data_IF_371670828102
#
_entry.id   IF_371670828102
#
_cell.length_a   1.000
_cell.length_b   1.000
_cell.length_c   1.000
_cell.angle_alpha   90.00
_cell.angle_beta   90.00
_cell.angle_gamma   90.00
#
_symmetry.space_group_name_H-M   'P 1'
#
loop_
_entity.id
_entity.type
_entity.pdbx_description
1 polymer ?
#
# COMPACT_ATOMS: atom_id res chain seq x y z
N UNK A 1 -2.38 -38.76 -2.38
CA UNK A 1 -1.36 -39.13 -3.37
C UNK A 1 -0.16 -39.71 -2.29
N UNK A 2 -0.34 -39.68 -0.49
CA UNK A 2 0.75 -40.87 0.21
C UNK A 2 0.03 -42.02 0.62
N UNK A 3 -1.29 -42.15 0.49
CA UNK A 3 -1.61 -43.56 0.67
C UNK A 3 -1.54 -44.12 -1.17
N UNK A 4 -1.94 -43.26 -1.79
CA UNK A 4 -2.10 -44.16 -3.26
C UNK A 4 -0.34 -44.83 -3.51
N UNK A 5 0.39 -43.92 -3.39
CA UNK A 5 2.04 -44.24 -3.56
C UNK A 5 2.53 -45.49 -2.54
N UNK A 6 1.65 -45.70 -1.61
CA UNK A 6 1.69 -46.56 -1.01
C UNK A 6 0.91 -47.78 -0.71
N UNK A 7 -0.22 -47.66 -1.48
CA UNK A 7 -0.61 -48.88 -2.12
C UNK A 7 0.03 -49.56 -3.38
N UNK A 8 0.43 -48.56 -4.51
CA UNK A 8 1.19 -48.92 -5.36
C UNK A 8 2.42 -49.42 -5.00
N UNK A 9 3.26 -48.91 -4.15
CA UNK A 9 4.46 -49.86 -3.77
C UNK A 9 4.10 -51.36 -2.87
N UNK A 10 2.79 -51.08 -2.21
CA UNK A 10 1.91 -52.60 -1.96
C UNK A 10 1.84 -53.59 -3.05
N UNK A 11 1.33 -53.06 -4.40
CA UNK A 11 1.08 -53.56 -5.62
C UNK A 11 2.69 -53.94 -6.39
N UNK A 12 3.74 -53.32 -6.27
CA UNK A 12 4.91 -53.22 -7.31
C UNK A 12 5.54 -55.09 -6.11
N UNK A 13 5.36 -54.56 -4.78
CA UNK A 13 5.95 -55.60 -4.03
C UNK A 13 5.61 -57.08 -3.93
N UNK A 14 3.86 -57.16 -4.60
CA UNK A 14 3.44 -58.00 -4.76
C UNK A 14 3.61 -59.15 -6.22
N UNK A 15 3.58 -58.12 -6.96
CA UNK A 15 4.15 -58.53 -8.49
C UNK A 15 5.70 -58.59 -8.63
N UNK A 16 6.63 -58.14 -7.78
CA UNK A 16 8.01 -58.74 -7.33
C UNK A 16 7.62 -60.24 -7.44
N UNK A 17 7.28 -60.41 -6.13
CA UNK A 17 7.09 -61.63 -5.16
C UNK A 17 6.74 -62.46 -6.31
N UNK A 18 5.50 -62.39 -6.79
CA UNK A 18 5.00 -63.38 -8.03
C UNK A 18 5.84 -63.55 -8.91
N UNK A 19 6.18 -62.64 -9.66
CA UNK A 19 7.06 -62.38 -10.74
C UNK A 19 8.80 -63.50 -10.39
N UNK A 20 9.38 -63.78 -9.24
CA UNK A 20 10.11 -64.68 -8.74
C UNK A 20 9.49 -65.68 -8.45
N UNK A 21 8.46 -66.23 -8.06
CA UNK A 21 7.87 -67.28 -8.13
C UNK A 21 7.45 -67.88 -9.62
N UNK A 22 7.05 -67.12 -10.60
CA UNK A 22 6.99 -68.08 -12.12
C UNK A 22 8.02 -68.24 -12.54
N UNK A 23 9.24 -67.00 -11.85
CA UNK A 23 10.40 -67.70 -12.71
C UNK A 23 11.06 -68.81 -12.25
N UNK A 24 10.75 -69.26 -10.61
CA UNK A 24 11.72 -70.36 -9.89
C UNK A 24 10.65 -71.38 -10.57
N UNK A 25 9.45 -71.53 -11.24
CA UNK A 25 8.51 -72.75 -11.40
C UNK A 25 8.92 -72.68 -13.06
N UNK A 26 9.00 -71.67 -13.65
CA UNK A 26 10.09 -72.27 -14.73
C UNK A 26 11.23 -72.55 -15.07
N UNK A 27 11.82 -71.93 -14.15
CA UNK A 27 13.18 -72.14 -13.78
C UNK A 27 13.35 -73.94 -13.75
N UNK A 28 12.42 -74.72 -12.72
CA UNK A 28 12.24 -76.21 -12.20
C UNK A 28 11.79 -76.41 -13.71
N UNK A 29 10.83 -76.56 -14.46
CA UNK A 29 10.31 -76.97 -15.41
C UNK A 29 11.25 -77.46 -16.63
N UNK A 30 12.41 -76.11 -16.24
CA UNK A 30 13.34 -76.23 -17.66
C UNK A 30 14.11 -77.41 -16.79
N UNK A 31 14.71 -77.37 -15.75
CA UNK A 31 15.56 -78.25 -15.08
C UNK A 31 15.69 -79.87 -15.66
N UNK A 32 13.52 -80.13 -15.19
CA UNK A 32 13.25 -81.12 -15.09
C UNK A 32 12.99 -81.31 -16.64
N UNK A 33 12.97 -80.68 -17.47
CA UNK A 33 13.08 -81.08 -19.19
C UNK A 33 14.46 -81.64 -19.55
N UNK A 34 15.55 -80.63 -18.99
CA UNK A 34 16.96 -81.00 -19.35
C UNK A 34 17.52 -82.17 -18.23
N UNK A 35 17.10 -82.24 -17.10
CA UNK A 35 17.21 -83.56 -16.76
C UNK A 35 16.44 -85.36 -17.27
N UNK A 36 15.69 -85.41 -17.93
CA UNK A 36 15.18 -85.80 -18.59
C UNK A 36 15.31 -86.02 -19.86
N UNK A 37 16.28 -85.28 -20.93
CA UNK A 37 16.48 -84.73 -22.10
C UNK A 37 18.11 -85.32 -21.59
N UNK A 38 18.78 -85.29 -21.10
CA UNK A 38 20.33 -86.07 -20.98
C UNK A 38 20.15 -87.46 -21.08
N UNK A 39 19.18 -88.34 -21.32
CA UNK A 39 18.91 -89.83 -21.76
C UNK A 39 17.83 -89.68 -22.53
N UNK A 40 16.68 -89.17 -23.02
CA UNK A 40 15.93 -89.04 -23.93
C UNK A 40 15.95 -88.39 -24.58
N UNK A 41 16.00 -88.61 -26.14
CA UNK A 41 15.67 -88.03 -27.10
C UNK A 41 13.87 -88.04 -27.65
N UNK A 42 13.38 -86.79 -27.51
CA UNK A 42 12.01 -86.52 -27.93
C UNK A 42 11.86 -87.78 -28.87
N UNK A 43 12.05 -88.12 -30.04
CA UNK A 43 12.01 -89.06 -30.90
C UNK A 43 11.76 -90.56 -30.24
N UNK A 44 12.92 -90.98 -29.43
CA UNK A 44 12.93 -92.09 -28.62
C UNK A 44 11.98 -92.09 -27.65
N UNK A 45 11.56 -91.21 -26.98
CA UNK A 45 9.98 -91.15 -26.21
C UNK A 45 8.89 -91.16 -26.85
N UNK A 46 8.90 -90.55 -28.54
CA UNK A 46 7.80 -91.03 -29.04
C UNK A 46 7.98 -92.60 -29.64
N UNK A 47 8.93 -92.94 -30.04
CA UNK A 47 9.14 -93.90 -30.68
C UNK A 47 9.26 -95.55 -30.08
N UNK A 48 9.31 -95.17 -28.37
CA UNK A 48 9.00 -96.46 -27.13
C UNK A 48 7.76 -96.27 -27.08
N UNK A 49 7.11 -96.50 -27.76
CA UNK A 49 5.27 -96.66 -27.73
C UNK A 49 5.27 -98.05 -28.00
N UNK A 50 4.54 -98.76 -27.50
CA UNK A 50 4.00 -100.23 -27.95
C UNK A 50 3.01 -100.35 -28.74
N UNK A 51 1.99 -99.15 -28.63
CA UNK A 51 0.76 -99.10 -29.37
C UNK A 51 0.57 -97.49 -29.96
N UNK A 52 -0.37 -97.47 -30.94
CA UNK A 52 -0.81 -96.22 -31.55
C UNK A 52 -1.07 -95.24 -30.87
N UNK A 53 -2.13 -95.66 -30.12
CA UNK A 53 -2.77 -94.74 -29.08
C UNK A 53 -1.52 -94.50 -28.00
N UNK A 54 -0.97 -95.10 -27.48
CA UNK A 54 0.26 -94.45 -26.60
C UNK A 54 1.31 -93.44 -27.09
N UNK A 55 1.18 -93.56 -28.59
CA UNK A 55 1.88 -92.69 -29.74
C UNK A 55 1.52 -91.45 -29.48
N UNK A 56 0.35 -91.24 -29.85
CA UNK A 56 -0.37 -90.33 -29.99
C UNK A 56 -0.94 -89.47 -28.63
N UNK A 57 -0.84 -90.13 -27.50
CA UNK A 57 -0.86 -89.36 -25.80
C UNK A 57 0.51 -89.22 -25.98
N UNK A 58 1.62 -89.71 -26.30
CA UNK A 58 2.86 -88.70 -26.20
C UNK A 58 2.68 -87.53 -27.23
N UNK A 59 2.64 -87.67 -28.12
CA UNK A 59 2.42 -86.57 -28.69
C UNK A 59 1.72 -85.60 -28.43
N UNK A 60 0.88 -85.67 -28.27
CA UNK A 60 -0.10 -84.54 -27.09
C UNK A 60 0.45 -83.98 -26.00
N UNK A 61 1.11 -85.28 -25.53
CA UNK A 61 1.53 -84.43 -24.52
C UNK A 61 2.64 -83.16 -24.46
N UNK A 62 3.81 -83.91 -25.55
CA UNK A 62 4.63 -82.99 -26.03
C UNK A 62 4.36 -81.43 -26.15
N UNK A 63 2.97 -81.34 -27.15
CA UNK A 63 2.17 -80.26 -27.78
C UNK A 63 1.64 -79.53 -26.20
N UNK A 64 1.33 -80.14 -25.81
CA UNK A 64 0.39 -79.69 -24.25
C UNK A 64 1.55 -78.88 -23.36
N UNK A 65 2.74 -79.69 -23.25
CA UNK A 65 3.89 -79.16 -22.51
C UNK A 65 4.68 -77.96 -23.39
N UNK A 66 4.93 -78.38 -24.28
CA UNK A 66 5.08 -76.99 -25.39
C UNK A 66 4.37 -75.95 -25.37
N UNK A 67 3.05 -75.62 -25.53
CA UNK A 67 2.17 -74.78 -25.46
C UNK A 67 2.09 -74.09 -23.70
N UNK A 68 2.21 -74.87 -22.90
CA UNK A 68 1.86 -74.48 -21.18
C UNK A 68 3.71 -73.44 -20.78
N UNK A 69 4.76 -74.27 -21.71
CA UNK A 69 6.22 -73.45 -21.41
C UNK A 69 5.55 -71.89 -22.52
N UNK A 70 5.43 -71.94 -23.27
CA UNK A 70 5.32 -70.59 -24.23
C UNK A 70 4.00 -69.68 -23.31
N UNK A 71 3.02 -69.99 -23.17
CA UNK A 71 2.51 -69.37 -22.16
C UNK A 71 2.89 -68.98 -21.14
N UNK A 72 3.75 -69.60 -19.82
CA UNK A 72 4.10 -69.37 -18.81
C UNK A 72 5.51 -68.23 -19.16
N UNK A 73 6.23 -68.33 -20.03
CA UNK A 73 7.09 -67.30 -20.70
C UNK A 73 6.42 -66.02 -21.40
N UNK A 74 5.52 -65.88 -22.07
CA UNK A 74 4.26 -65.07 -22.08
C UNK A 74 4.30 -64.02 -20.84
N UNK A 75 3.74 -65.17 -19.48
CA UNK A 75 3.05 -64.81 -19.05
C UNK A 75 4.18 -63.56 -18.52
N UNK A 76 5.54 -64.16 -17.88
CA UNK A 76 6.45 -63.69 -16.94
C UNK A 76 6.72 -61.83 -17.83
N UNK A 77 7.08 -62.47 -19.39
CA UNK A 77 7.06 -61.20 -19.95
C UNK A 77 6.03 -59.97 -19.78
N UNK A 78 4.86 -60.31 -19.96
CA UNK A 78 3.74 -59.67 -19.63
C UNK A 78 3.96 -58.80 -18.01
N UNK A 79 4.08 -59.86 -17.31
CA UNK A 79 4.18 -59.20 -14.99
C UNK A 79 5.66 -58.19 -15.64
N UNK A 80 6.71 -58.64 -15.91
CA UNK A 80 7.84 -57.83 -16.54
C UNK A 80 7.41 -56.30 -16.59
N UNK A 81 6.80 -56.17 -17.90
CA UNK A 81 6.25 -54.97 -18.51
C UNK A 81 5.40 -53.83 -17.58
N UNK A 82 4.37 -55.04 -17.11
CA UNK A 82 3.90 -54.45 -16.42
C UNK A 82 4.17 -53.65 -14.99
N UNK A 83 4.87 -54.62 -14.80
CA UNK A 83 6.17 -53.96 -13.52
C UNK A 83 6.92 -52.86 -13.83
N UNK A 84 6.98 -52.99 -14.53
CA UNK A 84 8.65 -51.88 -15.19
C UNK A 84 7.69 -50.26 -15.51
N UNK A 85 6.40 -50.68 -15.99
CA UNK A 85 5.47 -49.39 -16.25
C UNK A 85 4.92 -48.76 -14.46
N UNK A 86 4.75 -49.64 -13.98
CA UNK A 86 4.33 -48.99 -12.44
C UNK A 86 5.56 -48.56 -11.78
N UNK A 87 6.66 -49.02 -11.58
CA UNK A 87 7.79 -48.72 -11.13
C UNK A 87 7.63 -47.17 -11.69
N UNK A 88 8.19 -46.90 -13.13
CA UNK A 88 8.10 -45.84 -13.55
C UNK A 88 7.35 -44.51 -13.48
N UNK A 89 5.93 -44.91 -13.29
CA UNK A 89 4.80 -44.06 -12.53
C UNK A 89 5.06 -43.64 -11.33
N UNK A 90 5.03 -44.60 -9.98
CA UNK A 90 5.42 -44.28 -8.87
C UNK A 90 6.92 -42.99 -8.70
N UNK A 91 7.50 -43.53 -9.40
CA UNK A 91 8.92 -42.55 -9.68
C UNK A 91 8.78 -41.11 -9.80
N UNK A 92 7.92 -41.14 -10.85
CA UNK A 92 7.43 -39.76 -11.47
C UNK A 92 6.47 -39.54 -10.20
N UNK A 93 5.64 -39.91 -9.30
CA UNK A 93 4.31 -39.37 -8.44
C UNK A 93 5.31 -38.85 -7.62
N UNK A 94 6.52 -39.60 -7.03
CA UNK A 94 7.42 -39.08 -5.91
C UNK A 94 7.97 -37.71 -6.00
N UNK A 95 8.51 -37.77 -7.66
CA UNK A 95 9.68 -36.20 -8.03
C UNK A 95 8.41 -35.55 -7.83
N UNK A 96 7.02 -35.72 -8.44
CA UNK A 96 6.56 -34.43 -8.33
C UNK A 96 5.53 -33.96 -6.67
N UNK A 97 5.35 -34.76 -5.79
CA UNK A 97 5.33 -34.94 -4.82
C UNK A 97 6.79 -33.74 -4.13
N UNK A 98 7.55 -34.03 -4.32
CA UNK A 98 8.72 -33.34 -3.51
C UNK A 98 8.57 -31.69 -4.19
N UNK A 99 8.59 -31.73 -5.51
CA UNK A 99 8.66 -30.49 -6.46
C UNK A 99 7.60 -29.56 -5.20
N UNK A 100 6.13 -30.25 -5.30
CA UNK A 100 4.62 -29.54 -4.65
C UNK A 100 5.72 -29.36 -3.05
N UNK A 101 6.17 -30.20 -2.89
CA UNK A 101 6.70 -29.97 -0.91
C UNK A 101 7.16 -28.64 -1.24
N UNK A 102 8.49 -28.02 -2.22
CA UNK A 102 9.46 -27.54 -2.17
C UNK A 102 8.56 -26.15 -2.43
N UNK A 103 7.65 -26.03 -3.57
CA UNK A 103 7.08 -24.81 -3.81
C UNK A 103 6.44 -24.66 -2.58
N UNK A 104 5.61 -25.35 -1.71
CA UNK A 104 4.80 -25.02 -1.33
C UNK A 104 5.37 -24.26 0.26
N UNK A 105 6.73 -25.14 0.87
CA UNK A 105 7.81 -24.55 1.66
C UNK A 105 8.03 -23.10 1.21
N UNK A 106 8.23 -22.82 -0.29
CA UNK A 106 8.54 -21.37 -0.19
C UNK A 106 8.12 -20.02 0.34
N UNK A 107 6.53 -20.86 -0.64
CA UNK A 107 5.27 -19.97 -0.96
C UNK A 107 4.95 -19.24 0.94
N UNK A 108 5.08 -20.62 1.44
CA UNK A 108 4.86 -20.72 2.88
C UNK A 108 6.06 -19.30 3.85
N UNK A 109 6.93 -19.12 2.94
CA UNK A 109 8.08 -18.76 3.49
C UNK A 109 7.91 -17.23 3.15
N UNK A 110 7.56 -17.19 1.63
CA UNK A 110 7.10 -15.79 0.86
C UNK A 110 5.96 -14.96 1.68
N UNK A 111 4.87 -15.63 1.94
CA UNK A 111 3.40 -15.22 3.09
C UNK A 111 4.16 -14.79 4.17
N UNK A 112 4.85 -15.89 5.00
CA UNK A 112 5.15 -15.07 6.35
C UNK A 112 6.26 -13.78 6.54
N UNK A 113 6.97 -13.40 5.04
CA UNK A 113 8.20 -12.43 4.70
C UNK A 113 6.73 -11.30 4.56
N UNK A 114 6.05 -11.47 3.42
CA UNK A 114 4.95 -10.10 3.13
C UNK A 114 3.91 -9.99 4.72
N UNK A 115 3.87 -10.90 5.73
CA UNK A 115 2.80 -10.99 6.67
C UNK A 115 3.67 -9.50 7.62
N UNK A 116 4.76 -9.83 7.54
CA UNK A 116 6.26 -9.23 8.64
C UNK A 116 6.22 -7.69 7.92
N UNK A 117 6.31 -7.83 6.86
CA UNK A 117 6.37 -6.21 6.05
C UNK A 117 5.24 -5.39 6.25
N UNK A 118 3.76 -6.23 6.09
CA UNK A 118 2.71 -5.65 5.74
C UNK A 118 2.59 -4.97 7.43
N UNK A 119 3.29 -5.74 8.84
CA UNK A 119 2.49 -5.23 9.70
C UNK A 119 3.49 -4.01 10.07
N UNK A 120 4.94 -4.19 9.30
CA UNK A 120 5.94 -3.27 9.76
C UNK A 120 5.46 -1.91 9.04
N UNK A 121 4.64 -1.82 8.03
CA UNK A 121 4.09 -1.07 7.10
C UNK A 121 3.07 -0.39 7.92
N UNK A 122 2.38 -0.92 8.47
CA UNK A 122 0.76 -0.17 9.62
C UNK A 122 1.53 0.27 10.62
N UNK A 123 2.49 -0.27 11.32
CA UNK A 123 2.70 0.56 12.48
C UNK A 123 3.79 1.58 11.74
N UNK A 124 4.13 1.93 11.18
CA UNK A 124 4.60 3.03 10.40
C UNK A 124 3.61 4.21 9.48
N UNK A 125 2.75 3.70 9.34
CA UNK A 125 1.36 4.60 8.56
C UNK A 125 1.01 5.23 10.70
N UNK A 126 0.52 4.06 11.41
CA UNK A 126 0.01 4.83 12.62
C UNK A 126 0.73 5.81 13.35
N UNK A 127 2.04 5.65 13.47
CA UNK A 127 3.26 6.58 13.46
C UNK A 127 3.34 7.69 13.11
N UNK A 128 2.90 7.84 11.89
CA UNK A 128 2.87 8.94 11.05
C UNK A 128 1.38 10.01 11.20
N UNK A 129 0.20 9.02 11.37
CA UNK A 129 -0.99 9.75 11.72
C UNK A 129 -1.03 10.46 13.08
N UNK A 130 -0.64 9.66 14.09
CA UNK A 130 -0.33 10.10 15.17
C UNK A 130 0.38 11.45 15.40
N UNK A 131 1.39 11.55 14.76
CA UNK A 131 2.77 12.98 14.44
C UNK A 131 1.06 14.17 13.91
N UNK A 132 0.43 13.65 12.48
CA UNK A 132 0.15 14.29 12.23
C UNK A 132 -0.70 15.04 12.45
N UNK A 133 -1.81 14.29 13.47
CA UNK A 133 -2.63 14.89 14.70
C UNK A 133 -2.13 15.94 15.79
N UNK A 134 -1.24 15.34 16.10
CA UNK A 134 -0.48 16.11 17.40
C UNK A 134 -0.37 17.88 16.59
N UNK A 135 0.76 17.55 15.64
CA UNK A 135 0.61 18.85 14.77
C UNK A 135 -0.60 19.58 14.41
N UNK A 136 -1.85 19.11 13.99
CA UNK A 136 -2.63 19.64 13.62
C UNK A 136 -3.02 20.39 15.08
N UNK A 137 -3.45 19.42 15.89
CA UNK A 137 -3.82 20.06 17.30
C UNK A 137 -2.79 20.91 17.94
N UNK A 138 -1.55 21.01 17.63
CA UNK A 138 -1.21 22.19 17.96
C UNK A 138 -0.93 23.73 17.13
N UNK A 139 -1.07 23.47 15.69
CA UNK A 139 -1.43 24.49 15.30
C UNK A 139 -2.95 24.83 15.21
N UNK A 140 -4.17 24.21 15.81
CA UNK A 140 -5.05 24.93 16.54
C UNK A 140 -5.19 25.73 17.33
N UNK A 141 -4.74 25.46 18.37
CA UNK A 141 -3.98 25.90 19.47
C UNK A 141 -3.37 27.32 19.18
N UNK A 142 -2.34 27.50 18.47
CA UNK A 142 -1.55 28.70 18.28
C UNK A 142 -2.49 29.54 16.96
N UNK A 143 -3.83 28.78 16.41
CA UNK A 143 -3.93 29.60 15.44
C UNK A 143 -5.35 30.34 16.65
N UNK A 144 -6.21 29.63 17.29
CA UNK A 144 -7.14 30.25 18.52
C UNK A 144 -6.68 31.21 19.16
N UNK A 145 -5.30 30.91 19.59
CA UNK A 145 -4.52 32.10 20.52
C UNK A 145 -4.97 33.24 19.59
N UNK A 146 -4.24 33.19 18.59
CA UNK A 146 -3.70 34.32 17.33
C UNK A 146 -5.10 34.89 17.76
N UNK A 147 -6.23 34.68 17.06
CA UNK A 147 -7.32 34.98 16.90
C UNK A 147 -7.91 35.39 18.10
N UNK A 148 -7.87 35.07 19.70
CA UNK A 148 -8.28 35.40 20.80
C UNK A 148 -7.87 36.83 21.04
N UNK A 149 -6.12 36.71 20.92
CA UNK A 149 -5.32 38.17 21.13
C UNK A 149 -5.45 39.31 20.21
N UNK A 150 -6.19 38.92 18.97
CA UNK A 150 -6.62 40.23 18.11
C UNK A 150 -7.68 40.32 18.19
N UNK A 151 -9.27 39.40 18.44
CA UNK A 151 -10.14 40.14 18.91
C UNK A 151 -10.07 41.04 19.94
N UNK A 152 -9.25 40.52 21.03
CA UNK A 152 -8.90 41.42 22.68
C UNK A 152 -8.46 42.52 22.24
N UNK A 153 -7.28 42.83 20.99
CA UNK A 153 -7.01 44.27 20.73
C UNK A 153 -8.16 44.65 20.44
N UNK A 154 -8.69 44.48 19.03
CA UNK A 154 -9.63 45.18 18.58
C UNK A 154 -10.82 45.62 19.44
N UNK A 155 -11.57 44.94 20.33
CA UNK A 155 -12.47 45.40 21.56
C UNK A 155 -11.44 46.55 21.87
N UNK A 156 -10.01 46.21 22.83
CA UNK A 156 -9.55 47.85 23.01
C UNK A 156 -9.54 48.89 22.07
N UNK A 157 -8.43 49.09 20.97
CA UNK A 157 -9.15 49.76 20.19
C UNK A 157 -10.58 50.38 19.99
N UNK A 158 -11.61 50.06 19.92
CA UNK A 158 -13.00 50.21 19.56
C UNK A 158 -13.39 50.73 20.80
N UNK A 159 -13.09 50.84 21.75
CA UNK A 159 -13.48 51.44 23.18
C UNK A 159 -12.97 52.82 23.32
N UNK A 160 -10.95 52.82 23.02
CA UNK A 160 -10.70 53.74 23.15
C UNK A 160 -11.10 54.78 21.79
N UNK A 161 -11.15 54.41 20.67
CA UNK A 161 -12.26 54.91 19.75
C UNK A 161 -13.40 56.09 19.91
N UNK A 162 -14.22 55.01 21.17
CA UNK A 162 -15.46 55.41 21.53
C UNK A 162 -15.46 56.34 22.50
N UNK A 163 -14.25 56.13 23.35
CA UNK A 163 -13.22 57.39 24.62
C UNK A 163 -13.33 58.71 23.99
N UNK A 164 -12.95 58.70 22.69
CA UNK A 164 -12.25 59.85 22.37
C UNK A 164 -13.22 60.77 21.17
N UNK A 165 -14.15 60.59 21.00
CA UNK A 165 -15.27 60.78 20.01
C UNK A 165 -14.41 61.05 18.82
N UNK A 166 -13.60 60.31 18.22
CA UNK A 166 -13.09 60.72 16.91
C UNK A 166 -14.26 60.35 15.73
N UNK A 167 -14.55 60.98 15.27
CA UNK A 167 -15.38 60.86 13.60
C UNK A 167 -14.67 59.84 12.94
N UNK A 168 -14.76 58.98 12.62
CA UNK A 168 -13.63 57.36 11.53
C UNK A 168 -15.07 57.67 10.32
N UNK A 169 -15.88 58.02 10.18
CA UNK A 169 -16.72 57.99 9.13
C UNK A 169 -16.72 58.28 7.81
N UNK A 170 -15.64 59.14 7.54
CA UNK A 170 -14.95 59.09 6.06
C UNK A 170 -14.48 58.05 5.85
N UNK A 171 -12.87 57.97 7.04
CA UNK A 171 -12.01 56.46 6.87
C UNK A 171 -13.35 55.42 6.78
N UNK A 172 -14.16 55.12 7.16
CA UNK A 172 -15.06 54.06 6.94
C UNK A 172 -15.56 53.73 5.88
N UNK A 173 -16.18 55.10 5.65
CA UNK A 173 -16.89 54.76 4.38
C UNK A 173 -15.64 54.82 3.21
N UNK A 174 -14.68 55.63 3.02
CA UNK A 174 -13.16 55.34 2.41
C UNK A 174 -12.48 53.94 1.82
N UNK A 175 -12.80 52.94 3.25
CA UNK A 175 -12.56 51.40 3.13
C UNK A 175 -13.62 50.99 2.36
N UNK A 176 -14.53 50.73 3.32
CA UNK A 176 -15.58 50.25 2.64
C UNK A 176 -15.75 50.34 0.30
N UNK A 177 -15.75 51.75 0.32
CA UNK A 177 -15.96 52.00 -0.89
C UNK A 177 -15.12 50.96 -1.85
N UNK A 178 -13.55 50.64 -0.81
CA UNK A 178 -12.58 49.58 -1.94
C UNK A 178 -13.36 48.15 -1.71
N UNK A 179 -14.09 47.69 -1.36
CA UNK A 179 -14.49 46.71 -1.50
C UNK A 179 -14.17 46.07 -2.99
N UNK A 180 -13.56 44.66 -3.73
CA UNK A 180 -13.43 44.41 -4.47
C UNK A 180 -12.14 45.21 -5.38
N UNK A 181 -11.97 46.11 -4.67
CA UNK A 181 -10.70 47.18 -5.43
C UNK A 181 -9.78 47.10 -4.11
N UNK A 182 -9.44 46.33 -3.36
CA UNK A 182 -8.49 46.56 -2.37
C UNK A 182 -6.88 46.11 -3.34
N UNK A 183 -5.56 46.51 -3.02
CA UNK A 183 -4.94 45.41 -3.59
C UNK A 183 -4.28 44.21 -2.95
N UNK A 184 -3.65 43.12 -3.64
CA UNK A 184 -3.31 41.98 -2.90
C UNK A 184 -2.31 42.50 -1.77
N UNK A 185 -1.72 41.61 -1.06
CA UNK A 185 -1.03 42.01 -0.03
C UNK A 185 0.17 41.75 -0.33
N UNK A 186 0.61 40.72 -1.25
CA UNK A 186 2.07 40.43 -1.92
C UNK A 186 1.70 40.68 -3.54
N UNK A 187 2.91 41.01 -4.26
CA UNK A 187 3.06 41.81 -5.78
C UNK A 187 2.49 40.35 -6.63
N UNK A 188 3.22 39.14 -6.18
CA UNK A 188 2.84 38.07 -6.75
C UNK A 188 2.06 36.90 -5.87
N UNK A 189 1.50 35.64 -6.30
CA UNK A 189 0.92 34.56 -5.71
C UNK A 189 -0.77 34.35 -6.04
N UNK A 190 -0.79 33.19 -5.48
CA UNK A 190 -2.28 32.69 -5.58
C UNK A 190 -3.33 32.45 -4.24
N UNK A 191 -4.40 32.60 -3.61
CA UNK A 191 -5.23 31.98 -2.67
C UNK A 191 -4.80 30.23 -2.77
N UNK A 192 -3.83 29.94 -1.50
CA UNK A 192 -3.83 28.37 -1.36
C UNK A 192 -4.60 27.85 -0.17
N UNK A 193 -5.73 28.60 0.30
CA UNK A 193 -6.48 28.39 1.25
C UNK A 193 -7.38 29.66 1.73
N UNK A 194 -8.78 28.98 0.74
CA UNK A 194 -9.80 29.71 1.10
C UNK A 194 -11.09 30.38 1.87
N UNK A 195 -11.25 31.44 2.50
CA UNK A 195 -12.03 32.00 3.70
C UNK A 195 -13.14 30.36 3.65
N UNK A 196 -13.62 30.32 5.32
CA UNK A 196 -14.85 29.35 5.42
C UNK A 196 -14.14 27.94 5.67
N UNK A 197 -15.42 27.26 5.46
CA UNK A 197 -14.77 25.32 6.07
C UNK A 197 -14.30 24.84 4.62
N UNK A 198 -13.47 23.79 4.82
CA UNK A 198 -12.56 23.03 3.74
C UNK A 198 -12.38 21.74 4.17
N UNK A 199 -11.98 20.54 3.35
CA UNK A 199 -12.03 19.55 3.07
C UNK A 199 -10.33 19.03 3.67
N UNK A 200 -9.78 18.73 4.44
CA UNK A 200 -8.16 18.93 4.20
C UNK A 200 -8.05 17.67 3.16
N UNK A 201 -6.86 17.86 2.58
CA UNK A 201 -6.82 17.79 1.42
C UNK A 201 -6.09 16.46 1.33
N UNK A 202 -5.32 15.52 2.28
CA UNK A 202 -5.31 14.22 2.55
C UNK A 202 -6.41 13.57 3.52
N UNK A 203 -6.82 13.87 4.59
CA UNK A 203 -7.32 13.21 5.52
C UNK A 203 -9.31 13.57 5.19
N UNK A 204 -9.35 13.15 4.65
CA UNK A 204 -11.00 13.25 4.21
C UNK A 204 -11.84 13.13 5.08
N UNK A 205 -11.44 13.33 6.69
CA UNK A 205 -12.75 13.03 7.99
C UNK A 205 -12.04 14.24 8.86
N UNK A 206 -11.20 14.66 8.22
CA UNK A 206 -10.81 16.37 8.89
C UNK A 206 -11.26 17.53 8.34
N UNK A 207 -12.41 18.16 8.38
CA UNK A 207 -12.40 19.85 8.48
C UNK A 207 -11.59 20.51 8.78
N UNK A 208 -11.39 21.42 8.11
CA UNK A 208 -10.29 23.05 8.48
C UNK A 208 -11.31 23.70 8.44
N UNK A 209 -11.34 25.22 9.24
CA UNK A 209 -11.78 26.26 9.12
C UNK A 209 -10.60 27.29 8.72
N UNK A 210 -11.11 28.26 7.82
CA UNK A 210 -9.73 29.46 7.42
C UNK A 210 -10.77 30.65 7.99
N UNK A 211 -10.48 31.63 8.63
CA UNK A 211 -11.21 33.01 9.53
C UNK A 211 -10.81 33.92 8.27
N UNK A 212 -9.87 33.13 7.22
CA UNK A 212 -9.07 34.39 6.10
C UNK A 212 -9.10 33.66 5.13
N UNK A 213 -8.12 34.04 4.16
CA UNK A 213 -7.16 33.34 3.11
C UNK A 213 -5.80 33.35 3.56
N UNK A 214 -5.46 32.19 2.88
CA UNK A 214 -3.89 32.08 2.82
C UNK A 214 -3.03 32.20 1.55
N UNK A 215 -2.55 33.03 1.16
CA UNK A 215 -1.81 33.60 -0.42
C UNK A 215 -0.43 32.74 -0.22
N UNK A 216 -0.27 32.05 -1.28
CA UNK A 216 1.11 31.62 -1.23
C UNK A 216 1.73 32.45 -2.56
N UNK A 217 3.31 32.49 -2.13
CA UNK A 217 4.16 33.28 -3.27
C UNK A 217 5.50 32.87 -2.69
N UNK A 218 6.58 33.81 -3.53
CA UNK A 218 7.67 33.58 -3.51
C UNK A 218 8.37 33.80 -2.12
N UNK A 219 9.12 32.88 -2.04
CA UNK A 219 10.00 33.06 -0.99
C UNK A 219 10.52 34.43 -0.87
N UNK A 220 10.43 34.99 0.34
CA UNK A 220 11.44 36.57 1.30
C UNK A 220 10.26 37.41 0.22
N UNK A 221 9.04 37.45 -0.07
CA UNK A 221 8.02 38.45 -0.76
C UNK A 221 7.86 39.26 0.52
N UNK A 222 7.96 40.56 0.11
CA UNK A 222 7.63 41.63 0.36
C UNK A 222 5.79 41.68 0.76
N UNK A 223 5.01 41.73 2.02
CA UNK A 223 4.09 41.96 2.40
C UNK A 223 3.64 43.95 2.44
N UNK A 224 2.43 43.58 1.63
CA UNK A 224 2.38 45.23 2.23
C UNK A 224 0.86 45.31 2.56
N UNK A 225 0.77 46.70 2.99
CA UNK A 225 -0.48 47.12 3.37
C UNK A 225 -1.52 47.42 2.27
N UNK A 226 -2.59 46.60 2.40
CA UNK A 226 -3.75 47.03 1.36
C UNK A 226 -4.64 48.17 1.52
N UNK A 227 -4.59 49.18 2.30
CA UNK A 227 -4.89 50.40 2.38
C UNK A 227 -4.11 51.36 3.65
N UNK A 228 -4.55 52.27 3.73
CA UNK A 228 -3.90 53.45 4.35
C UNK A 228 -4.71 52.97 5.86
N UNK A 229 -3.68 53.30 6.82
CA UNK A 229 -3.99 52.85 8.14
C UNK A 229 -3.05 52.91 9.23
N UNK A 230 -3.56 52.69 10.88
CA UNK A 230 -2.67 52.84 12.00
C UNK A 230 -1.98 51.64 12.17
N UNK A 231 -1.03 50.92 12.41
CA UNK A 231 -0.43 49.81 13.24
C UNK A 231 -1.01 49.63 14.70
N UNK A 232 -1.96 48.72 14.89
CA UNK A 232 -2.39 48.94 16.06
C UNK A 232 -1.81 47.61 16.75
N UNK A 233 -1.23 46.65 16.10
CA UNK A 233 -0.33 45.57 16.70
C UNK A 233 0.33 45.09 15.89
N UNK A 234 1.70 44.86 17.17
CA UNK A 234 2.83 43.83 16.20
C UNK A 234 2.23 42.37 17.13
N UNK A 235 2.35 40.57 16.97
CA UNK A 235 2.06 39.90 17.65
C UNK A 235 2.81 38.91 17.38
N UNK A 236 4.38 38.31 17.72
CA UNK A 236 4.48 37.14 17.85
C UNK A 236 4.11 35.75 18.48
N UNK A 237 3.87 34.60 17.92
CA UNK A 237 3.03 33.56 18.01
C UNK A 237 3.84 32.43 17.75
N UNK A 238 4.39 31.56 18.58
CA UNK A 238 4.81 30.23 18.38
C UNK A 238 4.41 29.13 17.05
N UNK A 239 4.79 29.08 16.01
CA UNK A 239 4.47 28.23 14.75
C UNK A 239 3.19 28.89 13.70
N UNK A 240 3.26 30.28 14.48
CA UNK A 240 2.24 31.23 13.30
C UNK A 240 3.36 32.10 12.92
N UNK A 241 4.40 32.79 13.34
CA UNK A 241 5.79 33.68 13.24
C UNK A 241 4.94 34.61 13.70
N UNK A 242 5.16 36.48 13.25
CA UNK A 242 4.97 37.42 13.46
C UNK A 242 3.23 37.95 12.66
N UNK A 243 2.66 38.78 13.17
CA UNK A 243 1.51 39.17 12.35
C UNK A 243 1.16 40.71 12.81
N UNK A 244 1.09 41.65 11.78
CA UNK A 244 0.70 42.92 11.86
C UNK A 244 -0.55 43.07 11.64
N UNK A 245 -1.06 43.72 12.81
CA UNK A 245 -2.75 44.22 12.63
C UNK A 245 -3.18 45.98 12.15
N UNK A 246 -3.46 46.17 11.52
CA UNK A 246 -3.55 47.41 11.09
C UNK A 246 -4.96 47.96 10.72
N UNK A 247 -5.75 48.68 11.84
CA UNK A 247 -6.81 49.55 11.59
C UNK A 247 -7.15 50.53 10.47
N UNK A 248 -8.24 50.76 9.88
CA UNK A 248 -8.77 51.36 9.03
C UNK A 248 -10.42 52.04 9.39
N UNK A 249 -10.19 52.98 10.42
CA UNK A 249 -11.07 53.21 11.08
C UNK A 249 -11.86 52.47 12.09
N UNK A 250 -13.30 51.50 11.38
CA UNK A 250 -13.82 50.51 12.26
C UNK A 250 -13.19 49.15 11.88
N UNK A 251 -12.55 49.09 10.34
CA UNK A 251 -11.92 47.87 9.81
C UNK A 251 -10.69 47.66 10.18
N UNK A 252 -10.43 46.25 10.23
CA UNK A 252 -9.25 45.67 10.39
C UNK A 252 -8.67 44.94 9.36
N UNK A 253 -7.29 44.80 8.73
CA UNK A 253 -6.69 44.02 8.46
C UNK A 253 -5.58 43.05 9.51
N UNK A 254 -4.98 41.86 9.02
CA UNK A 254 -4.38 41.54 9.70
C UNK A 254 -3.37 40.20 8.80
N UNK A 255 -2.13 40.30 8.54
CA UNK A 255 -1.27 40.23 8.03
C UNK A 255 -0.31 39.13 8.72
N UNK A 256 -0.33 37.75 8.76
CA UNK A 256 -0.13 36.66 9.39
C UNK A 256 1.00 35.95 8.71
N UNK A 257 1.78 34.92 8.97
CA UNK A 257 2.53 34.42 8.91
C UNK A 257 4.14 35.10 8.26
N UNK A 258 4.52 36.15 8.87
CA UNK A 258 5.66 36.78 8.47
C UNK A 258 7.11 36.78 9.47
N UNK A 259 8.28 36.30 8.28
CA UNK A 259 9.67 36.32 9.32
C UNK A 259 10.10 37.77 9.69
N UNK A 260 9.79 38.81 8.96
CA UNK A 260 10.34 39.71 9.15
C UNK A 260 9.43 41.44 9.36
N UNK A 261 9.18 41.87 10.20
CA UNK A 261 8.43 43.23 10.76
C UNK A 261 9.28 44.64 10.38
N UNK A 262 8.61 45.62 9.69
CA UNK A 262 9.32 46.24 9.22
C UNK A 262 8.92 47.99 9.99
N UNK A 263 7.67 47.86 10.43
CA UNK A 263 6.68 48.69 10.82
C UNK A 263 6.77 48.56 12.70
N UNK A 264 6.02 49.77 13.34
CA UNK A 264 6.57 49.42 14.37
C UNK A 264 4.83 50.01 15.35
N UNK A 265 4.16 49.52 16.04
CA UNK A 265 3.23 49.81 16.96
C UNK A 265 2.74 51.51 16.75
N UNK A 266 1.41 51.59 16.67
CA UNK A 266 1.35 53.17 16.49
C UNK A 266 1.91 54.22 15.09
N UNK A 267 2.40 53.37 14.28
CA UNK A 267 2.94 54.16 12.94
C UNK A 267 1.91 53.88 12.03
N UNK A 268 1.76 55.00 11.28
CA UNK A 268 0.66 54.99 10.27
C UNK A 268 1.41 54.86 8.49
N UNK A 269 0.12 53.94 8.23
CA UNK A 269 1.01 53.32 6.71
C UNK A 269 0.06 53.57 5.68
N UNK A 270 0.89 53.91 4.94
CA UNK A 270 -0.07 54.19 2.93
C UNK A 270 -0.29 52.72 2.73
N UNK A 271 -1.11 52.79 1.75
CA UNK A 271 -1.74 51.67 0.57
C UNK A 271 -0.18 51.12 -0.12
N UNK A 272 -0.12 50.50 -0.22
CA UNK A 272 0.96 49.04 -0.84
C UNK A 272 2.09 49.76 -0.20
N UNK A 273 2.09 49.98 0.98
CA UNK A 273 3.33 50.15 1.52
C UNK A 273 4.36 49.21 2.53
N UNK A 274 5.12 48.65 2.32
CA UNK A 274 5.54 47.16 3.23
C UNK A 274 5.55 47.21 4.50
N UNK A 275 5.09 46.46 4.98
CA UNK A 275 4.61 46.08 6.59
C UNK A 275 5.71 44.79 6.81
N UNK A 276 5.66 44.04 6.23
CA UNK A 276 7.11 42.81 6.31
C UNK A 276 7.25 41.80 5.17
N UNK A 277 8.02 40.99 5.60
CA UNK A 277 8.49 39.62 4.64
C UNK A 277 7.79 38.60 5.07
N UNK A 278 7.07 37.75 4.18
CA UNK A 278 6.74 36.21 4.23
C UNK A 278 7.28 35.67 4.67
N UNK A 279 7.27 34.57 6.16
CA UNK A 279 7.57 33.10 6.69
C UNK A 279 7.68 32.25 4.98
N UNK A 280 8.84 31.54 5.43
CA UNK A 280 9.18 30.27 4.57
C UNK A 280 9.29 29.14 5.52
N UNK A 281 7.82 28.06 5.60
CA UNK A 281 8.20 27.25 6.75
C UNK A 281 9.16 25.88 6.15
N UNK A 282 9.27 25.10 6.68
CA UNK A 282 10.30 23.96 6.46
C UNK A 282 9.97 22.92 5.37
N UNK A 283 8.80 23.16 4.62
CA UNK A 283 8.54 22.90 3.17
C UNK A 283 8.67 23.66 2.48
N UNK A 284 9.70 24.41 2.33
CA UNK A 284 9.94 25.86 1.26
C UNK A 284 8.57 26.55 0.97
N UNK A 285 7.49 26.42 1.56
CA UNK A 285 6.37 26.54 1.45
C UNK A 285 6.38 28.12 2.23
N UNK A 286 5.99 29.57 1.10
CA UNK A 286 6.17 31.08 1.78
C UNK A 286 4.38 31.42 1.51
N UNK A 287 3.79 31.58 2.59
CA UNK A 287 2.36 31.72 2.81
C UNK A 287 2.45 33.13 3.67
N UNK A 288 1.51 34.15 3.37
CA UNK A 288 0.63 35.25 3.78
C UNK A 288 -0.49 34.81 4.17
N UNK A 289 -1.18 34.73 5.43
CA UNK A 289 -2.25 34.36 5.82
C UNK A 289 -2.90 35.87 6.44
N UNK A 290 -3.94 35.98 5.37
CA UNK A 290 -4.43 37.78 5.76
C UNK A 290 -5.98 37.45 5.73
N UNK A 291 -6.23 37.97 6.77
CA UNK A 291 -7.68 38.57 7.64
C UNK A 291 -8.46 40.08 7.06
N UNK A 292 -9.29 40.01 6.95
CA UNK A 292 -10.61 41.47 7.04
C UNK A 292 -11.50 41.36 8.67
N UNK A 293 -11.21 42.49 9.32
CA UNK A 293 -12.38 42.44 10.09
C UNK A 293 -13.15 43.40 10.13
N UNK A 294 -14.89 43.17 9.87
CA UNK A 294 -15.59 44.51 10.13
C UNK A 294 -16.46 44.32 11.80
N UNK A 295 -15.60 45.06 12.19
CA UNK A 295 -15.70 45.51 13.68
C UNK A 295 -15.52 44.11 14.22
N UNK A 296 -16.38 43.08 14.63
CA UNK A 296 -15.84 42.29 15.62
C UNK A 296 -15.63 40.89 14.65
N UNK A 297 -16.31 41.00 13.71
CA UNK A 297 -16.81 39.98 12.71
C UNK A 297 -15.99 39.83 11.37
N UNK A 298 -15.05 38.52 11.58
CA UNK A 298 -14.36 38.09 10.46
C UNK A 298 -14.80 38.08 8.46
N UNK A 299 -15.24 38.76 7.75
CA UNK A 299 -15.50 38.61 6.76
C UNK A 299 -14.74 37.91 5.94
N UNK A 300 -15.25 37.80 4.64
CA UNK A 300 -14.31 36.75 3.39
C UNK A 300 -13.71 37.68 2.69
N UNK A 301 -11.88 37.46 2.61
CA UNK A 301 -11.26 38.71 2.19
C UNK A 301 -10.98 38.42 0.86
N UNK A 302 -11.78 38.03 -0.09
CA UNK A 302 -11.53 37.64 -1.70
C UNK A 302 -12.85 38.63 -1.64
N UNK A 303 -13.95 38.54 -1.06
CA UNK A 303 -14.23 39.51 -1.36
C UNK A 303 -14.04 41.19 -1.61
N UNK A 304 -12.73 41.43 -0.91
CA UNK A 304 -12.47 42.94 -0.82
C UNK A 304 -11.35 43.12 -1.81
N UNK A 305 -10.63 41.91 -2.43
CA UNK A 305 -9.39 42.11 -2.73
C UNK A 305 -9.74 42.10 -4.40
N UNK A 306 -8.99 43.03 -5.25
CA UNK A 306 -8.81 42.96 -6.79
C UNK A 306 -8.83 41.32 -7.56
N UNK A 307 -10.04 41.01 -8.21
CA UNK A 307 -9.85 40.10 -8.91
C UNK A 307 -8.29 39.76 -9.80
N UNK A 308 -7.51 39.12 -9.08
CA UNK A 308 -6.79 38.69 -10.53
C UNK A 308 -7.33 37.43 -11.43
N UNK A 309 -6.98 37.90 -12.49
CA UNK A 309 -7.60 36.70 -14.10
C UNK A 309 -6.46 36.01 -14.14
#
# INVERSE_FOLDING_TARGET
MDEEISEDQSIINAMESDLVALKEEYAQMIYTSQKTSAGFNKLTFIFASGTFNQLAMRLKYIQQYSEARKKQSEQIKLVQSSLSEQIQTIEGQKEDKQNLLSDELSESKKLTSLQSQQRSLISKLEQQESKIQNDLAKQRTSEKELNDRIDAIIEVERRAALASSIDMTDINKAFEGQKGKLPWPVSEGFISSKYGKSQHPTLKRVMLTNKGIDIQTTQNAQVKSVFAGKVSAIMSIPGQGNTVLIQHGEYFTAYSKLKAVVVKKGQQVGANETIGQVLTDNNDISEVKFKVFDQKSNVNPESWLVRKN
#
